data_IF_997860841461
#
_entry.id   IF_997860841461
#
_cell.length_a   1.000
_cell.length_b   1.000
_cell.length_c   1.000
_cell.angle_alpha   90.00
_cell.angle_beta   90.00
_cell.angle_gamma   90.00
#
_symmetry.space_group_name_H-M   'P 1'
#
loop_
_entity.id
_entity.type
_entity.pdbx_description
1 polymer ?
#
# COMPACT_ATOMS: atom_id res chain seq x y z
N UNK A 1 16.45 21.71 -3.54
CA UNK A 1 16.25 22.45 -5.15
C UNK A 1 15.43 20.76 -5.39
N UNK A 2 16.16 19.65 -5.23
CA UNK A 2 15.55 18.87 -6.00
C UNK A 2 14.14 17.79 -4.80
N UNK A 3 13.83 17.41 -4.19
CA UNK A 3 12.96 16.94 -3.12
C UNK A 3 11.70 18.13 -3.43
N UNK A 4 11.50 19.18 -3.90
CA UNK A 4 10.32 20.34 -4.43
C UNK A 4 9.99 19.54 -5.78
N UNK A 5 10.66 19.33 -6.91
CA UNK A 5 10.86 19.07 -7.81
C UNK A 5 10.28 17.45 -7.68
N UNK A 6 10.17 17.04 -7.08
CA UNK A 6 10.41 14.93 -7.07
C UNK A 6 8.30 15.26 -6.76
N UNK A 7 8.11 15.91 -5.46
CA UNK A 7 6.87 15.89 -5.01
C UNK A 7 6.03 16.61 -6.18
N UNK A 8 6.72 17.16 -6.84
CA UNK A 8 5.76 18.18 -8.11
C UNK A 8 5.60 16.94 -8.80
N UNK A 9 6.92 16.37 -9.27
CA UNK A 9 6.67 15.52 -10.34
C UNK A 9 5.63 14.20 -10.13
N UNK A 10 5.37 14.09 -9.01
CA UNK A 10 4.33 12.92 -8.24
C UNK A 10 3.14 13.88 -8.42
N UNK A 11 2.94 14.52 -8.09
CA UNK A 11 1.95 15.64 -8.18
C UNK A 11 1.22 15.72 -9.68
N UNK A 12 1.87 16.11 -10.62
CA UNK A 12 1.60 16.33 -11.68
C UNK A 12 1.35 14.89 -12.36
N UNK A 13 1.94 13.96 -12.26
CA UNK A 13 1.40 12.23 -12.76
C UNK A 13 0.61 12.41 -12.42
N UNK A 14 -0.56 12.25 -11.29
CA UNK A 14 -1.87 12.25 -10.76
C UNK A 14 -2.60 12.73 -10.72
N UNK A 15 -2.29 14.40 -11.80
CA UNK A 15 -2.93 15.20 -12.11
C UNK A 15 -3.51 15.18 -13.94
N UNK A 16 -2.53 14.06 -14.14
CA UNK A 16 -2.71 13.47 -15.99
C UNK A 16 -3.74 13.39 -16.09
N UNK A 17 -4.45 13.85 -17.29
CA UNK A 17 -5.86 13.47 -17.56
C UNK A 17 -5.70 12.47 -18.88
N UNK A 18 -6.02 11.29 -17.81
CA UNK A 18 -5.91 9.82 -19.00
C UNK A 18 -7.26 9.90 -19.66
N UNK A 19 -7.53 9.23 -21.06
CA UNK A 19 -8.42 8.66 -21.34
C UNK A 19 -8.99 7.21 -20.68
N UNK A 20 -10.69 7.21 -21.28
CA UNK A 20 -11.33 6.23 -20.63
C UNK A 20 -10.37 4.57 -21.11
N UNK A 21 -9.73 4.64 -22.40
CA UNK A 21 -8.87 3.40 -22.64
C UNK A 21 -7.46 2.84 -21.76
N UNK A 22 -6.96 4.17 -21.51
CA UNK A 22 -5.86 4.59 -20.50
C UNK A 22 -6.05 3.95 -19.20
N UNK A 23 -7.26 4.29 -18.45
CA UNK A 23 -8.14 4.29 -17.73
C UNK A 23 -8.63 2.83 -17.66
N UNK A 24 -8.92 2.09 -18.47
CA UNK A 24 -9.37 0.90 -18.36
C UNK A 24 -7.98 -0.54 -18.53
N UNK A 25 -7.04 0.14 -18.64
CA UNK A 25 -5.64 -0.72 -18.90
C UNK A 25 -5.14 -0.71 -17.20
N UNK A 26 -5.47 0.89 -16.77
CA UNK A 26 -4.77 0.51 -15.23
C UNK A 26 -5.98 -0.08 -14.29
N UNK A 27 -6.95 0.11 -14.33
CA UNK A 27 -7.80 -0.78 -14.09
C UNK A 27 -7.91 -2.62 -14.14
N UNK A 28 -7.46 -2.87 -15.48
CA UNK A 28 -7.55 -4.02 -16.02
C UNK A 28 -9.17 -4.41 -15.79
N UNK A 29 -9.40 -3.32 -16.79
CA UNK A 29 -11.07 -3.63 -16.91
C UNK A 29 -11.52 -3.27 -18.54
N UNK A 30 -13.04 -3.72 -18.47
CA UNK A 30 -13.03 -2.62 -19.97
C UNK A 30 -13.39 -1.23 -20.59
N UNK A 31 -13.49 -0.74 -21.28
CA UNK A 31 -13.64 0.76 -21.81
C UNK A 31 -15.18 0.87 -20.98
N UNK A 32 -15.65 0.08 -21.51
CA UNK A 32 -17.70 0.14 -21.13
C UNK A 32 -17.53 0.38 -19.51
N UNK A 33 -16.80 -0.56 -18.35
CA UNK A 33 -16.84 -0.42 -17.16
C UNK A 33 -16.51 1.06 -16.56
N UNK A 34 -15.37 1.56 -17.22
CA UNK A 34 -14.90 2.73 -17.23
C UNK A 34 -15.89 4.05 -17.27
N UNK A 35 -16.64 3.58 -18.23
CA UNK A 35 -17.81 4.45 -19.16
C UNK A 35 -18.46 4.70 -17.98
N UNK A 36 -19.39 3.23 -17.14
CA UNK A 36 -19.95 3.34 -16.49
C UNK A 36 -20.31 3.73 -15.29
N UNK A 37 -18.55 3.63 -15.00
CA UNK A 37 -18.21 4.22 -13.01
C UNK A 37 -18.27 5.83 -13.77
N UNK A 38 -17.99 6.40 -14.61
CA UNK A 38 -18.10 7.95 -15.36
C UNK A 38 -20.22 8.32 -14.84
N UNK A 39 -20.65 7.47 -15.82
CA UNK A 39 -22.06 8.06 -15.40
C UNK A 39 -22.50 7.50 -14.17
N UNK A 40 -22.24 6.81 -13.82
CA UNK A 40 -22.40 6.17 -12.40
C UNK A 40 -22.27 7.64 -11.27
N UNK A 41 -21.23 7.93 -11.70
CA UNK A 41 -20.93 9.59 -10.95
C UNK A 41 -19.43 8.70 -9.85
N UNK A 42 -19.18 7.59 -10.03
CA UNK A 42 -18.22 7.03 -9.60
C UNK A 42 -16.92 7.25 -9.46
N UNK A 43 -16.33 7.09 -10.91
CA UNK A 43 -14.91 8.61 -11.39
C UNK A 43 -15.64 9.32 -12.03
N UNK A 44 -15.04 10.70 -11.23
CA UNK A 44 -14.98 11.98 -11.54
C UNK A 44 -14.32 12.18 -13.15
N UNK A 45 -14.84 12.48 -13.71
CA UNK A 45 -14.37 13.01 -15.35
C UNK A 45 -14.49 14.35 -15.78
N UNK A 46 -13.92 14.64 -16.68
CA UNK A 46 -14.47 16.08 -17.43
C UNK A 46 -14.24 15.88 -18.92
N UNK A 47 -15.06 16.77 -19.71
CA UNK A 47 -15.58 16.39 -20.92
C UNK A 47 -14.04 17.09 -22.02
N UNK A 48 -13.50 16.70 -22.78
CA UNK A 48 -12.75 17.72 -23.69
C UNK A 48 -14.12 17.23 -25.44
N UNK A 49 -14.48 18.31 -25.83
CA UNK A 49 -15.36 18.06 -27.25
C UNK A 49 -16.15 16.88 -26.41
N UNK A 50 -16.18 15.83 -27.56
CA UNK A 50 -16.73 14.51 -26.91
C UNK A 50 -16.68 13.21 -26.40
N UNK A 51 -15.44 13.68 -25.70
CA UNK A 51 -14.66 12.48 -25.21
C UNK A 51 -14.22 13.01 -23.47
N UNK A 52 -14.47 11.54 -22.69
CA UNK A 52 -14.17 11.65 -21.61
C UNK A 52 -13.15 11.60 -21.17
N UNK A 53 -12.52 12.56 -20.09
CA UNK A 53 -11.00 12.43 -19.28
C UNK A 53 -10.93 12.15 -18.22
N UNK A 54 -10.13 11.38 -17.69
CA UNK A 54 -10.24 11.16 -15.91
C UNK A 54 -9.32 11.60 -15.54
N UNK A 55 -8.95 11.84 -14.21
CA UNK A 55 -7.38 12.23 -13.47
C UNK A 55 -7.01 10.49 -13.46
N UNK A 56 -5.54 10.80 -13.58
CA UNK A 56 -4.83 9.22 -12.95
C UNK A 56 -5.10 9.02 -11.69
N UNK A 57 -4.61 9.99 -10.76
CA UNK A 57 -5.33 9.94 -9.62
C UNK A 57 -6.38 9.30 -8.84
N UNK A 58 -7.53 9.76 -9.34
CA UNK A 58 -9.00 8.94 -9.29
C UNK A 58 -9.13 7.76 -9.09
N UNK A 59 -8.58 7.38 -10.77
CA UNK A 59 -8.45 5.85 -11.68
C UNK A 59 -7.78 4.92 -10.54
N UNK A 60 -6.32 5.76 -10.04
CA UNK A 60 -5.85 4.60 -9.10
C UNK A 60 -6.07 4.25 -7.84
N UNK A 61 -6.99 5.67 -7.35
CA UNK A 61 -7.99 5.36 -6.31
C UNK A 61 -9.06 4.39 -6.00
N UNK A 62 -9.51 4.58 -7.49
CA UNK A 62 -10.74 3.41 -7.81
C UNK A 62 -9.93 1.50 -7.42
N UNK A 63 -8.88 1.68 -7.96
CA UNK A 63 -7.55 0.50 -8.44
C UNK A 63 -7.82 -0.39 -7.13
N UNK A 64 -6.74 1.06 -5.99
CA UNK A 64 -7.02 0.58 -5.00
C UNK A 64 -8.05 0.27 -4.15
N UNK A 65 -9.37 0.26 -4.37
CA UNK A 65 -10.41 -0.41 -3.55
C UNK A 65 -11.27 -1.58 -4.08
N UNK A 66 -10.55 -1.71 -5.17
CA UNK A 66 -11.26 -2.95 -5.89
C UNK A 66 -10.09 -4.23 -5.72
N UNK A 67 -9.05 -3.78 -6.01
CA UNK A 67 -8.10 -4.98 -5.97
C UNK A 67 -8.09 -5.77 -4.97
N UNK A 68 -8.58 -6.69 -5.12
CA UNK A 68 -7.89 -8.01 -4.16
C UNK A 68 -6.83 -8.25 -3.79
N UNK A 69 -6.22 -8.19 -3.08
CA UNK A 69 -5.19 -8.71 -1.78
C UNK A 69 -4.61 -10.14 -2.30
N UNK A 70 -3.80 -10.26 -2.85
CA UNK A 70 -2.87 -12.19 -3.35
C UNK A 70 -3.13 -12.45 -2.14
N UNK A 71 -2.78 -14.04 -1.56
CA UNK A 71 -2.66 -14.64 -0.63
C UNK A 71 -1.66 -14.06 0.09
N UNK A 72 -0.62 -14.23 -0.73
CA UNK A 72 0.87 -13.12 -0.23
C UNK A 72 0.66 -12.11 0.68
N UNK A 73 0.04 -10.88 -0.14
CA UNK A 73 -0.28 -9.82 0.06
C UNK A 73 -1.23 -9.65 1.49
N UNK A 74 -2.37 -10.33 1.61
CA UNK A 74 -2.91 -10.96 2.86
C UNK A 74 -2.14 -11.30 3.94
N UNK A 75 -1.05 -12.31 3.76
CA UNK A 75 -0.47 -12.73 5.02
C UNK A 75 0.87 -11.41 5.18
N UNK A 76 1.45 -10.93 4.64
CA UNK A 76 2.21 -9.91 5.10
C UNK A 76 1.11 -8.69 5.48
N UNK A 77 -0.16 -8.52 5.10
CA UNK A 77 -1.04 -7.74 6.03
C UNK A 77 -1.00 -8.16 7.27
N UNK A 78 -1.36 -9.34 7.36
CA UNK A 78 -2.08 -10.30 8.31
C UNK A 78 -0.21 -9.87 9.99
N UNK A 79 0.75 -10.15 9.14
CA UNK A 79 1.87 -9.73 9.82
C UNK A 79 2.02 -8.68 10.21
N UNK A 80 1.45 -7.63 9.32
CA UNK A 80 1.73 -5.86 10.07
C UNK A 80 0.76 -5.40 11.09
N UNK A 81 -0.84 -6.30 11.09
CA UNK A 81 -1.38 -6.33 11.83
C UNK A 81 -0.76 -6.17 13.44
N UNK A 82 -0.19 -7.57 13.59
CA UNK A 82 0.61 -8.13 14.57
C UNK A 82 2.06 -7.30 15.36
N UNK A 83 2.90 -6.90 13.99
CA UNK A 83 4.00 -6.11 14.25
C UNK A 83 3.36 -4.25 14.71
N UNK A 84 1.90 -4.31 14.38
CA UNK A 84 1.38 -2.57 14.53
C UNK A 84 1.48 -2.69 16.09
N UNK A 85 0.69 -4.05 16.23
CA UNK A 85 0.19 -4.47 18.49
C UNK A 85 1.40 -4.52 18.98
N UNK A 86 2.97 -5.12 18.51
CA UNK A 86 4.08 -5.01 19.30
C UNK A 86 4.51 -3.37 18.67
N UNK A 87 4.51 -2.77 17.90
CA UNK A 87 4.74 -1.60 18.07
C UNK A 87 4.29 -0.43 18.85
N UNK A 88 2.79 -0.50 18.89
CA UNK A 88 2.20 0.14 20.13
C UNK A 88 2.35 -0.57 21.65
N UNK A 89 2.46 -1.88 21.97
CA UNK A 89 3.10 -1.90 23.27
C UNK A 89 4.12 -1.86 23.85
N UNK A 90 5.43 -1.36 22.73
CA UNK A 90 6.44 -0.95 22.97
C UNK A 90 7.28 -0.53 22.15
N UNK A 91 6.99 0.60 21.65
CA UNK A 91 7.48 1.91 20.82
C UNK A 91 8.91 1.64 20.49
N UNK A 92 9.41 2.41 21.58
CA UNK A 92 11.11 2.61 21.80
C UNK A 92 11.79 0.84 21.20
N UNK A 93 11.87 -0.31 21.89
CA UNK A 93 12.06 -1.09 21.29
C UNK A 93 12.15 -1.61 19.52
N UNK A 94 10.45 -1.00 19.32
CA UNK A 94 10.05 -1.73 18.11
C UNK A 94 11.09 -0.44 16.66
N UNK A 95 11.58 0.58 17.46
CA UNK A 95 11.49 1.67 16.44
C UNK A 95 13.71 1.47 16.72
N UNK A 96 13.40 1.25 17.68
CA UNK A 96 15.19 0.83 17.46
C UNK A 96 15.50 -0.51 16.54
N UNK A 97 15.30 -1.00 17.23
CA UNK A 97 15.06 -2.77 15.58
C UNK A 97 15.02 -1.90 14.85
N UNK A 98 13.95 -1.13 13.79
CA UNK A 98 13.34 -0.48 12.70
C UNK A 98 14.41 0.18 12.22
N UNK A 99 15.19 1.02 12.79
CA UNK A 99 16.59 2.10 12.57
C UNK A 99 17.64 1.65 12.56
N UNK A 100 18.00 0.37 13.01
CA UNK A 100 19.05 -0.22 13.24
C UNK A 100 18.56 -1.31 12.04
N UNK A 101 17.83 -1.61 11.34
CA UNK A 101 17.65 -2.56 10.60
C UNK A 101 17.74 -1.63 8.78
N UNK A 102 17.11 -0.76 8.66
CA UNK A 102 17.35 0.80 8.10
C UNK A 102 18.97 1.23 8.12
N UNK A 103 19.93 1.41 8.75
CA UNK A 103 21.12 1.35 8.99
C UNK A 103 21.94 0.48 8.05
N UNK A 104 21.14 -0.91 8.43
CA UNK A 104 21.80 -2.32 7.86
C UNK A 104 21.35 -2.39 6.91
N UNK A 105 20.31 -1.79 5.65
CA UNK A 105 20.01 -2.16 4.47
C UNK A 105 20.50 -1.13 3.95
N UNK A 106 21.02 0.20 3.81
CA UNK A 106 20.52 1.06 3.72
C UNK A 106 21.82 1.10 2.27
N UNK A 107 23.16 0.72 2.78
CA UNK A 107 24.59 0.48 1.98
C UNK A 107 24.35 -0.32 1.22
N UNK A 108 22.89 -1.55 0.97
CA UNK A 108 22.49 -2.50 0.31
C UNK A 108 22.11 -2.03 -0.75
N UNK A 109 21.12 -1.29 -1.16
CA UNK A 109 20.02 -0.77 -1.74
C UNK A 109 20.38 0.01 -2.44
N UNK A 110 19.91 0.06 -4.18
CA UNK A 110 20.49 1.38 -4.98
C UNK A 110 18.76 1.41 -5.47
N UNK A 111 19.12 2.94 -6.37
CA UNK A 111 17.69 3.33 -7.38
C UNK A 111 16.50 3.31 -6.52
N UNK A 112 15.23 2.46 -6.63
CA UNK A 112 13.90 2.56 -6.34
C UNK A 112 13.90 2.31 -5.13
N UNK A 113 14.28 1.06 -4.32
CA UNK A 113 14.38 0.83 -3.26
C UNK A 113 14.78 1.80 -2.33
N UNK A 114 15.61 2.53 -2.38
CA UNK A 114 15.98 3.39 -1.79
C UNK A 114 15.23 4.52 -1.21
N UNK A 115 14.39 4.80 -1.55
CA UNK A 115 13.27 5.57 -1.69
C UNK A 115 11.96 5.22 -0.37
N UNK A 116 12.33 3.75 -0.05
CA UNK A 116 11.12 3.17 0.80
C UNK A 116 12.08 3.28 2.20
N UNK A 117 13.14 3.13 2.00
CA UNK A 117 13.99 3.03 3.34
C UNK A 117 14.55 4.59 3.84
N UNK A 118 13.77 5.85 2.64
CA UNK A 118 13.49 7.27 3.39
C UNK A 118 12.10 7.17 3.64
N UNK A 119 10.97 6.94 2.80
CA UNK A 119 9.76 6.83 3.35
C UNK A 119 9.74 6.13 4.79
N UNK A 120 10.27 5.21 5.24
CA UNK A 120 10.23 4.66 6.68
C UNK A 120 10.85 5.63 7.45
N UNK A 121 11.98 5.80 7.34
CA UNK A 121 12.53 6.97 7.92
C UNK A 121 11.53 8.38 8.24
N UNK A 122 11.02 8.92 7.52
CA UNK A 122 9.89 10.06 7.78
C UNK A 122 8.77 9.00 8.45
N UNK A 123 8.35 8.28 8.73
CA UNK A 123 7.27 7.75 9.25
C UNK A 123 7.30 7.26 10.76
N UNK A 124 9.15 6.77 10.87
CA UNK A 124 9.95 6.48 12.20
C UNK A 124 9.72 7.60 13.01
N UNK A 125 10.10 9.38 12.01
CA UNK A 125 10.19 10.33 13.01
C UNK A 125 9.35 11.11 13.39
N UNK A 126 7.90 10.54 12.86
CA UNK A 126 6.84 11.22 12.86
C UNK A 126 5.50 10.61 13.76
N UNK A 127 4.21 10.93 14.28
CA UNK A 127 3.48 10.62 14.41
C UNK A 127 3.06 8.99 14.43
N UNK A 128 2.79 7.85 15.84
CA UNK A 128 2.79 7.08 15.70
C UNK A 128 1.76 6.38 14.79
N UNK A 129 0.45 7.06 14.79
CA UNK A 129 -0.75 6.99 14.36
C UNK A 129 -0.30 6.81 13.04
N UNK A 130 -0.28 7.40 11.79
CA UNK A 130 0.17 7.66 10.72
C UNK A 130 0.94 6.73 10.05
N UNK A 131 2.08 6.30 11.16
CA UNK A 131 2.56 4.94 10.56
C UNK A 131 2.03 4.03 10.58
N UNK A 132 0.76 3.57 11.72
CA UNK A 132 0.49 2.51 11.82
C UNK A 132 -0.85 2.70 10.90
N UNK A 133 -1.39 3.60 10.42
CA UNK A 133 -2.41 3.75 9.21
C UNK A 133 -1.69 3.32 7.95
N UNK A 134 -0.29 3.97 7.52
CA UNK A 134 0.13 3.80 6.54
C UNK A 134 0.79 2.45 6.39
N UNK A 135 1.02 1.63 7.57
CA UNK A 135 1.87 0.01 7.42
C UNK A 135 0.82 -0.79 7.26
N UNK A 136 -0.84 -0.59 7.76
CA UNK A 136 -1.95 -1.43 7.78
C UNK A 136 -2.68 -1.46 6.50
N UNK A 137 -2.26 -0.25 5.70
CA UNK A 137 -3.24 0.10 4.50
C UNK A 137 -3.66 -1.10 3.39
N UNK A 138 -4.38 -1.09 2.57
CA UNK A 138 -5.10 -2.15 1.58
C UNK A 138 -4.55 -1.73 0.68
N UNK A 139 -3.87 -0.27 0.22
CA UNK A 139 -3.51 0.42 -0.63
C UNK A 139 -2.42 -0.16 -1.91
N UNK A 140 -2.36 0.77 -2.75
CA UNK A 140 -0.45 0.13 -3.11
C UNK A 140 0.61 0.90 -2.39
N UNK A 141 0.71 1.97 -1.55
CA UNK A 141 1.34 2.94 -0.89
C UNK A 141 1.84 1.42 0.44
N UNK A 142 0.96 1.32 1.07
CA UNK A 142 0.83 0.24 2.43
C UNK A 142 1.42 -1.20 1.80
N UNK A 143 1.13 -1.50 0.72
CA UNK A 143 1.57 -3.16 -0.15
C UNK A 143 3.32 -2.77 -0.66
N UNK A 144 3.84 -1.91 -0.99
CA UNK A 144 5.07 -0.90 -1.05
C UNK A 144 5.84 -1.53 0.47
N UNK A 145 5.41 -0.50 1.48
CA UNK A 145 5.86 -0.49 2.67
C UNK A 145 5.91 -1.66 3.17
N UNK A 146 4.86 -2.77 3.09
CA UNK A 146 5.72 -4.26 3.49
C UNK A 146 6.58 -4.94 2.77
N UNK A 147 6.58 -4.83 1.55
CA UNK A 147 7.89 -5.41 1.01
C UNK A 147 9.04 -4.62 1.48
N UNK A 148 8.91 -3.76 1.69
CA UNK A 148 10.49 -2.98 2.06
C UNK A 148 10.53 -2.48 4.15
N UNK A 149 9.88 -3.22 4.69
CA UNK A 149 9.28 -3.15 6.03
C UNK A 149 11.02 -3.04 6.50
N UNK A 150 11.23 -2.29 7.63
CA UNK A 150 12.47 -2.40 8.64
C UNK A 150 12.25 -3.50 10.10
N UNK A 151 10.74 -4.08 10.22
CA UNK A 151 9.95 -4.40 11.51
C UNK A 151 11.34 -6.27 10.93
N UNK A 152 12.34 -6.40 10.66
CA UNK A 152 12.41 -7.70 10.87
C UNK A 152 12.96 -7.80 12.23
N UNK A 153 12.51 -8.88 12.47
CA UNK A 153 12.81 -9.23 14.18
C UNK A 153 12.55 -8.98 15.57
N UNK A 154 10.83 -7.73 15.56
CA UNK A 154 9.93 -6.67 16.11
C UNK A 154 9.35 -8.14 16.67
N UNK A 155 9.17 -9.36 15.62
CA UNK A 155 8.87 -10.26 16.54
C UNK A 155 9.79 -11.28 16.66
N UNK A 156 9.50 -12.59 17.39
CA UNK A 156 10.37 -13.53 17.42
C UNK A 156 10.32 -14.83 16.48
N UNK A 157 10.50 -15.57 15.81
CA UNK A 157 10.71 -16.84 15.03
C UNK A 157 9.17 -17.93 15.86
N UNK A 158 9.21 -17.56 16.63
CA UNK A 158 7.97 -18.25 17.43
C UNK A 158 6.76 -17.48 17.19
N UNK A 159 7.05 -16.26 17.85
CA UNK A 159 5.77 -15.48 17.44
C UNK A 159 4.94 -15.32 16.21
N UNK A 160 5.75 -15.19 14.90
CA UNK A 160 5.94 -15.00 13.67
C UNK A 160 5.27 -16.34 13.02
N UNK A 161 5.39 -17.70 13.89
CA UNK A 161 4.80 -18.45 13.70
C UNK A 161 3.79 -18.56 13.91
N UNK A 162 3.46 -18.40 15.41
CA UNK A 162 2.05 -18.43 15.83
C UNK A 162 1.24 -17.05 15.06
N UNK A 163 1.39 -16.27 14.42
CA UNK A 163 0.94 -15.34 14.14
C UNK A 163 0.37 -15.96 12.63
N UNK A 164 1.32 -16.47 11.78
CA UNK A 164 0.82 -17.78 10.60
C UNK A 164 -0.18 -18.49 10.70
N UNK A 165 0.12 -18.77 11.80
CA UNK A 165 -0.49 -20.34 11.87
C UNK A 165 -2.38 -19.89 12.23
N UNK A 166 -2.25 -18.70 12.81
CA UNK A 166 -3.77 -18.20 13.08
C UNK A 166 -3.78 -17.69 11.32
N UNK A 167 -3.41 -17.32 11.05
CA UNK A 167 -3.64 -16.51 10.12
C UNK A 167 -4.18 -17.92 8.79
N UNK A 168 -3.49 -18.64 8.59
CA UNK A 168 -4.02 -19.76 8.07
C UNK A 168 -5.06 -20.73 8.21
N UNK A 169 -5.82 -21.11 9.91
CA UNK A 169 -7.13 -20.90 9.75
C UNK A 169 -7.76 -20.32 9.77
N UNK A 170 -7.58 -18.98 10.09
CA UNK A 170 -9.22 -18.04 9.71
C UNK A 170 -9.17 -17.85 8.44
N UNK A 171 -8.14 -18.06 7.15
CA UNK A 171 -8.54 -18.23 5.96
C UNK A 171 -9.43 -19.50 5.38
N UNK A 172 -9.06 -20.74 6.14
CA UNK A 172 -9.55 -22.04 6.25
C UNK A 172 -10.76 -21.64 6.42
N UNK A 173 -11.35 -21.21 7.68
CA UNK A 173 -12.45 -21.06 7.73
C UNK A 173 -13.64 -20.28 7.45
N UNK A 174 -13.46 -18.99 6.59
CA UNK A 174 -13.55 -18.40 5.77
C UNK A 174 -14.21 -19.07 4.65
N UNK A 175 -12.82 -19.85 4.28
CA UNK A 175 -13.81 -21.08 2.90
C UNK A 175 -14.52 -22.08 3.02
N UNK A 176 -14.74 -22.45 4.16
CA UNK A 176 -15.52 -23.47 4.85
C UNK A 176 -16.99 -23.02 5.64
N UNK A 177 -16.75 -21.74 5.54
CA UNK A 177 -18.72 -21.01 6.18
C UNK A 177 -19.41 -20.23 4.94
N UNK A 178 -18.50 -20.60 3.56
CA UNK A 178 -19.29 -19.97 2.44
C UNK A 178 -20.26 -21.05 1.32
N UNK A 179 -20.42 -22.20 2.02
CA UNK A 179 -20.80 -22.91 1.76
C UNK A 179 -21.66 -24.07 2.18
N UNK A 180 -22.07 -23.00 3.29
CA UNK A 180 -23.72 -23.50 3.75
C UNK A 180 -24.71 -22.21 3.52
#
# INVERSE_FOLDING_TARGET
MREAVVNAATSIDRDEQLTTGEAAKLLNSSRQHVVDLCERGLLPYTTVGTHRRVRRGDVEAIRQRTERLTTDQRRSLWLAYAIAGRIVTDPDAAFACARQNIARMRPQVRGAASRWLDEWSKLLDGPIDQLLQAYTSRDLHGRELRQHSPFAGVLSDEERSVVLGSWRADADRRRHGRTS
#
